data_IF_934478118327
#
_entry.id   IF_934478118327
#
_cell.length_a   1.000
_cell.length_b   1.000
_cell.length_c   1.000
_cell.angle_alpha   90.00
_cell.angle_beta   90.00
_cell.angle_gamma   90.00
#
_symmetry.space_group_name_H-M   'P 1'
#
loop_
_entity.id
_entity.type
_entity.pdbx_description
1 polymer ?
#
# COMPACT_ATOMS: atom_id res chain seq x y z
N UNK A 1 -15.07 -10.67 6.39
CA UNK A 1 -14.00 -10.27 6.06
C UNK A 1 -14.50 -8.98 5.34
N UNK A 2 -13.14 -8.14 5.30
CA UNK A 2 -13.18 -6.35 5.03
C UNK A 2 -12.17 -5.97 4.38
N UNK A 3 -12.51 -5.27 3.83
CA UNK A 3 -11.47 -4.78 2.68
C UNK A 3 -11.43 -2.70 2.50
N UNK A 4 -10.16 -2.42 2.45
CA UNK A 4 -9.74 -1.21 2.22
C UNK A 4 -9.08 -0.85 1.50
N UNK A 5 -9.51 0.15 1.07
CA UNK A 5 -8.47 1.51 -0.15
C UNK A 5 -7.80 2.44 0.12
N UNK A 6 -6.22 2.48 0.60
CA UNK A 6 -6.40 3.67 1.16
C UNK A 6 -5.21 4.55 0.28
N UNK A 7 -5.95 5.52 -0.10
CA UNK A 7 -5.00 6.71 -1.40
C UNK A 7 -4.08 6.98 -0.51
N UNK A 8 -2.48 7.37 -0.95
CA UNK A 8 -1.67 7.39 -0.81
C UNK A 8 -0.98 9.04 -0.82
N UNK A 9 -0.21 9.49 0.34
CA UNK A 9 0.17 11.07 -0.29
C UNK A 9 1.59 10.89 -0.51
N UNK A 10 2.63 10.12 -0.48
CA UNK A 10 3.77 9.42 -0.41
C UNK A 10 4.12 7.86 -0.79
N UNK A 11 4.97 7.84 -1.28
CA UNK A 11 5.79 6.20 -1.42
C UNK A 11 7.16 6.52 -2.13
N UNK A 12 7.88 5.67 -1.04
CA UNK A 12 9.22 5.33 -1.26
C UNK A 12 9.34 3.58 -1.98
N UNK A 13 10.01 3.73 -2.88
CA UNK A 13 10.42 2.16 -3.69
C UNK A 13 11.95 1.92 -3.08
N UNK A 14 12.24 1.00 -2.46
CA UNK A 14 13.86 0.56 -2.16
C UNK A 14 13.81 1.79 -1.31
N UNK A 15 13.44 2.46 -0.76
CA UNK A 15 14.14 3.75 -0.23
C UNK A 15 14.18 4.92 -0.73
N UNK A 16 14.09 4.83 -2.28
CA UNK A 16 13.52 6.30 -3.20
C UNK A 16 12.16 6.91 -3.51
N UNK A 17 12.55 7.83 -3.11
CA UNK A 17 10.74 8.29 -3.30
C UNK A 17 10.70 8.31 -4.60
N UNK A 18 9.43 8.22 -4.83
CA UNK A 18 8.80 8.32 -6.15
C UNK A 18 7.54 9.23 -6.17
N UNK A 19 7.65 10.36 -7.06
CA UNK A 19 6.27 11.49 -7.27
C UNK A 19 5.24 10.74 -7.87
N UNK A 20 4.00 10.81 -7.77
CA UNK A 20 2.39 10.54 -8.71
C UNK A 20 1.87 11.59 -8.71
N UNK A 21 0.86 10.86 -9.97
CA UNK A 21 -0.23 11.80 -10.13
C UNK A 21 -1.45 10.71 -9.28
N UNK A 22 -0.95 9.17 -8.75
CA UNK A 22 -2.27 8.44 -7.91
C UNK A 22 -1.07 7.85 -7.85
N UNK A 23 -1.75 7.55 -6.24
CA UNK A 23 -1.19 5.94 -5.69
C UNK A 23 -2.65 5.19 -4.60
N UNK A 24 -2.39 3.98 -4.78
CA UNK A 24 -3.64 3.31 -3.30
C UNK A 24 -2.74 2.10 -3.26
N UNK A 25 -3.61 1.70 -2.33
CA UNK A 25 -3.17 0.26 -1.60
C UNK A 25 -4.59 -0.20 -1.12
N UNK A 26 -4.63 -1.48 -1.75
CA UNK A 26 -5.75 -2.17 -1.62
C UNK A 26 -5.74 -2.88 -0.37
N UNK A 27 -6.08 -3.58 0.68
CA UNK A 27 -6.04 -4.43 1.70
C UNK A 27 -7.26 -5.43 2.06
N UNK A 28 -7.03 -6.03 2.22
CA UNK A 28 -8.19 -7.46 2.51
C UNK A 28 -7.74 -8.38 3.99
N UNK A 29 -8.73 -8.13 4.98
CA UNK A 29 -8.79 -8.54 6.35
C UNK A 29 -9.40 -9.91 6.24
N UNK A 30 -8.85 -11.44 5.94
CA UNK A 30 -9.99 -12.22 6.14
C UNK A 30 -10.70 -12.53 7.15
N UNK A 31 -11.64 -13.20 7.33
CA UNK A 31 -12.71 -13.48 8.17
C UNK A 31 -11.70 -14.23 9.69
N UNK A 32 -11.99 -14.08 10.88
CA UNK A 32 -11.35 -14.03 11.75
C UNK A 32 -9.80 -13.67 12.37
N UNK A 33 -9.16 -12.83 11.19
CA UNK A 33 -7.70 -11.63 10.91
C UNK A 33 -7.80 -11.16 11.67
N UNK A 34 -7.24 -9.94 12.22
CA UNK A 34 -7.21 -9.08 12.99
C UNK A 34 -6.15 -7.93 12.00
N UNK A 35 -5.14 -8.23 11.18
CA UNK A 35 -4.20 -8.18 10.13
C UNK A 35 -4.42 -8.93 8.51
N UNK A 36 -3.98 -8.32 7.93
CA UNK A 36 -3.59 -8.65 6.88
C UNK A 36 -2.38 -9.64 6.82
N UNK A 37 -2.64 -10.55 5.60
CA UNK A 37 -1.84 -11.63 5.48
C UNK A 37 -0.73 -11.16 4.60
N UNK A 38 0.38 -11.34 4.19
CA UNK A 38 1.39 -11.56 3.42
C UNK A 38 1.15 -11.19 2.15
N UNK A 39 0.30 -12.21 1.33
CA UNK A 39 -0.49 -11.35 -0.18
C UNK A 39 -1.87 -11.04 0.25
N UNK A 40 -2.08 -10.51 1.12
CA UNK A 40 -3.66 -9.88 1.13
C UNK A 40 -3.76 -8.49 0.74
N UNK A 41 -2.90 -7.60 0.35
CA UNK A 41 -2.44 -6.51 -0.04
C UNK A 41 -1.69 -5.98 -1.53
N UNK A 42 -2.54 -5.35 -2.49
CA UNK A 42 -1.69 -5.14 -3.49
C UNK A 42 -2.06 -3.50 -3.23
N UNK A 43 -0.63 -2.98 -4.07
CA UNK A 43 -0.12 -0.99 -4.39
C UNK A 43 -0.26 -0.89 -5.98
N UNK A 44 -0.78 0.21 -5.83
CA UNK A 44 -0.94 0.36 -7.51
C UNK A 44 -0.32 2.32 -7.50
N UNK A 45 0.66 1.86 -7.89
CA UNK A 45 1.25 3.87 -8.39
C UNK A 45 1.34 4.05 -10.38
N UNK A 46 0.66 5.38 -10.25
CA UNK A 46 0.85 5.59 -11.25
C UNK A 46 1.47 7.26 -10.86
N UNK A 47 2.79 6.68 -11.31
CA UNK A 47 4.20 7.91 -11.87
C UNK A 47 4.09 8.74 -12.64
N UNK A 48 4.61 10.06 -12.41
CA UNK A 48 4.61 11.32 -13.35
C UNK A 48 5.36 10.89 -14.20
N UNK A 49 6.84 10.18 -13.89
CA UNK A 49 8.05 9.90 -14.28
C UNK A 49 8.38 8.45 -14.68
N UNK A 50 8.82 8.19 -16.13
CA UNK A 50 9.35 7.24 -16.08
C UNK A 50 10.13 6.24 -15.15
N UNK A 51 9.66 5.40 -14.86
CA UNK A 51 10.37 4.55 -13.84
C UNK A 51 10.77 3.37 -14.52
N UNK A 52 11.86 2.69 -14.23
CA UNK A 52 12.20 1.38 -14.76
C UNK A 52 12.30 0.13 -13.73
N UNK A 53 11.03 -0.36 -13.09
CA UNK A 53 11.07 -1.52 -11.88
C UNK A 53 11.54 -2.72 -12.81
N UNK A 54 12.08 -4.24 -12.01
CA UNK A 54 12.76 -5.10 -11.87
C UNK A 54 10.95 -5.78 -11.77
N UNK A 55 10.74 -7.31 -12.33
CA UNK A 55 9.66 -7.71 -12.29
C UNK A 55 10.39 -8.79 -11.15
N UNK A 56 10.31 -8.05 -9.79
CA UNK A 56 11.11 -8.72 -8.24
C UNK A 56 10.33 -8.35 -7.70
N UNK A 57 11.16 -8.50 -6.22
CA UNK A 57 10.68 -8.37 -5.02
C UNK A 57 10.79 -6.39 -4.77
N UNK A 58 10.40 -5.52 -3.81
CA UNK A 58 10.77 -4.07 -3.87
C UNK A 58 10.48 -4.26 -2.78
N UNK A 59 11.23 -3.26 -1.80
CA UNK A 59 10.49 -2.81 -0.14
C UNK A 59 9.77 -1.80 -0.33
N UNK A 60 8.35 -1.39 -0.25
CA UNK A 60 7.57 -0.32 -0.19
C UNK A 60 7.14 0.43 1.66
N UNK A 61 7.76 1.72 1.23
CA UNK A 61 6.94 2.89 1.86
C UNK A 61 5.38 3.51 1.45
N UNK A 62 5.04 3.53 2.31
CA UNK A 62 3.33 4.12 1.65
C UNK A 62 2.96 5.07 3.08
N UNK A 63 2.74 6.26 2.76
CA UNK A 63 2.32 7.06 3.33
C UNK A 63 0.80 7.51 3.08
N UNK A 64 -0.06 7.52 3.97
CA UNK A 64 -1.68 8.17 3.62
C UNK A 64 -1.40 9.48 3.73
N UNK A 65 -2.57 10.40 3.53
CA UNK A 65 -2.71 11.68 4.00
C UNK A 65 -2.86 12.18 5.30
N UNK A 66 -3.26 11.20 5.99
CA UNK A 66 -3.39 11.76 7.91
C UNK A 66 -1.63 11.54 8.11
N UNK A 67 -0.95 10.95 7.61
CA UNK A 67 0.59 11.02 7.95
C UNK A 67 0.90 9.46 8.38
N UNK A 68 -0.25 8.52 8.30
CA UNK A 68 -0.12 6.78 8.73
C UNK A 68 0.89 6.58 7.61
N UNK A 69 1.79 5.67 8.18
CA UNK A 69 2.70 4.91 7.26
C UNK A 69 2.81 3.46 6.87
N UNK A 70 2.43 2.95 6.17
CA UNK A 70 2.54 1.48 5.80
C UNK A 70 3.34 0.94 5.61
N UNK A 71 4.50 -0.40 5.52
CA UNK A 71 5.46 -0.90 4.99
C UNK A 71 5.53 -2.38 4.94
N UNK A 72 6.32 -2.70 3.54
CA UNK A 72 5.73 -4.26 3.37
C UNK A 72 7.02 -4.42 2.22
N UNK A 73 6.98 -5.11 1.60
CA UNK A 73 7.85 -6.55 0.82
C UNK A 73 6.42 -6.61 -0.06
N UNK A 74 6.84 -6.01 -1.65
CA UNK A 74 5.74 -6.51 -2.82
C UNK A 74 6.68 -6.79 -4.05
N UNK A 75 6.08 -7.78 -4.62
CA UNK A 75 6.97 -8.22 -5.93
C UNK A 75 5.69 -7.03 -7.26
N UNK A 76 6.84 -6.58 -8.10
CA UNK A 76 6.03 -6.10 -9.58
C UNK A 76 5.28 -7.47 -9.97
N UNK A 77 4.17 -6.86 -10.03
CA UNK A 77 3.29 -8.31 -11.09
C UNK A 77 2.77 -7.26 -12.25
N UNK A 78 2.78 -5.75 -12.72
CA UNK A 78 3.12 -5.25 -13.70
C UNK A 78 4.03 -3.76 -13.86
N UNK A 79 4.72 -3.68 -14.66
CA UNK A 79 5.23 -2.29 -14.81
C UNK A 79 4.98 -2.12 -16.90
N UNK A 80 4.93 -0.90 -16.76
CA UNK A 80 4.91 0.02 -18.29
C UNK A 80 5.83 0.73 -18.20
N UNK A 81 6.42 1.24 -17.01
CA UNK A 81 7.43 2.42 -17.07
C UNK A 81 6.81 3.82 -16.10
N UNK A 82 5.43 3.61 -15.98
CA UNK A 82 4.73 4.77 -15.36
C UNK A 82 3.55 4.10 -14.86
N UNK A 83 2.63 3.17 -14.97
CA UNK A 83 1.72 2.13 -14.13
C UNK A 83 2.86 0.87 -13.52
N UNK A 84 2.82 1.16 -12.23
CA UNK A 84 3.09 -0.03 -11.65
C UNK A 84 2.40 -0.68 -10.97
N UNK A 85 2.05 -2.26 -10.56
CA UNK A 85 1.38 -3.33 -10.05
C UNK A 85 2.29 -3.79 -8.94
N UNK A 86 2.06 -3.70 -7.63
CA UNK A 86 2.88 -4.73 -6.95
C UNK A 86 1.63 -5.63 -6.01
N UNK A 87 2.56 -6.88 -5.49
CA UNK A 87 1.62 -7.49 -4.82
C UNK A 87 2.24 -7.85 -3.54
N UNK A 88 1.50 -7.64 -2.42
CA UNK A 88 2.47 -8.15 -1.15
C UNK A 88 3.23 -9.86 -1.18
N UNK A 89 4.44 -9.44 -0.37
CA UNK A 89 5.41 -11.01 -0.70
C UNK A 89 5.55 -11.14 1.00
N UNK A 90 5.25 -9.96 2.03
CA UNK A 90 5.12 -10.17 3.46
C UNK A 90 4.00 -9.47 4.12
N UNK A 91 3.90 -9.04 5.43
CA UNK A 91 3.00 -8.49 6.28
C UNK A 91 3.17 -6.97 5.80
N UNK A 92 2.39 -6.77 6.10
CA UNK A 92 2.16 -4.58 5.89
C UNK A 92 2.05 -4.24 6.88
N UNK A 93 3.23 -3.44 7.98
CA UNK A 93 3.47 -2.74 8.66
C UNK A 93 2.74 -1.83 8.88
N UNK A 94 2.10 -1.23 10.37
CA UNK A 94 1.46 -0.08 10.30
C UNK A 94 0.27 0.20 9.76
N UNK A 95 -0.54 -1.15 9.03
CA UNK A 95 -1.66 -1.22 8.54
C UNK A 95 -2.50 -0.83 9.97
N UNK A 96 -3.18 0.15 9.87
CA UNK A 96 -4.40 -0.08 11.40
C UNK A 96 -5.81 -0.11 10.49
N UNK A 97 -7.01 -0.76 10.73
CA UNK A 97 -7.87 -1.01 10.30
C UNK A 97 -8.91 0.66 10.75
N UNK A 98 -8.76 1.31 9.75
CA UNK A 98 -9.84 2.66 10.34
C UNK A 98 -10.94 2.47 10.59
N UNK A 99 -11.76 2.65 11.64
CA UNK A 99 -13.01 2.56 12.04
C UNK A 99 -13.43 3.26 10.84
N UNK A 100 -14.48 3.03 9.61
CA UNK A 100 -15.13 3.57 9.49
C UNK A 100 -16.11 4.71 10.31
N UNK A 101 -16.66 4.59 11.22
CA UNK A 101 -17.10 5.36 12.32
C UNK A 101 -16.02 6.03 12.61
N UNK A 102 -16.16 7.33 12.77
CA UNK A 102 -15.35 8.27 13.42
C UNK A 102 -16.31 8.85 14.82
N UNK A 103 -16.85 7.72 15.43
CA UNK A 103 -17.39 7.88 16.48
C UNK A 103 -16.55 7.45 18.03
N UNK A 104 -16.13 9.12 18.76
CA UNK A 104 -15.84 8.49 20.06
C UNK A 104 -16.69 8.63 20.46
N UNK A 105 -16.91 7.63 21.14
CA UNK A 105 -17.46 7.17 22.05
C UNK A 105 -17.18 8.12 23.72
N UNK A 106 -17.78 8.88 23.54
CA UNK A 106 -17.21 10.03 25.06
C UNK A 106 -18.11 9.24 25.99
N UNK A 107 -16.78 8.84 27.30
CA UNK A 107 -17.77 7.91 28.83
C UNK A 107 -18.00 9.07 29.33
#
# INVERSE_FOLDING_TARGET
MQSYRIVLSHADIDGIPVEFDYADVFVVVREGATEPGPTDWEAQLRTDQYHRLAMARHELALTAPDGSCMRGAAIVRFSDGHRHLFRGDDDLDGFVPEDPSGYVAES
#
